data_IF_904883970590
#
_entry.id   IF_904883970590
#
_cell.length_a   1.000
_cell.length_b   1.000
_cell.length_c   1.000
_cell.angle_alpha   90.00
_cell.angle_beta   90.00
_cell.angle_gamma   90.00
#
_symmetry.space_group_name_H-M   'P 1'
#
loop_
_entity.id
_entity.type
_entity.pdbx_description
1 polymer ?
#
# COMPACT_ATOMS: atom_id res chain seq x y z
N UNK A 1 1.49 -21.51 15.32
CA UNK A 1 0.93 -19.89 14.83
C UNK A 1 0.24 -20.07 13.06
N UNK A 2 -0.64 -19.38 13.23
CA UNK A 2 -1.31 -19.63 11.89
C UNK A 2 -1.40 -18.14 11.27
N UNK A 3 -1.21 -18.19 9.87
CA UNK A 3 -1.41 -16.62 8.99
C UNK A 3 -2.51 -16.80 9.10
N UNK A 4 -3.06 -14.93 9.19
CA UNK A 4 -4.40 -14.43 9.38
C UNK A 4 -4.31 -14.33 8.03
N UNK A 5 -5.46 -13.98 7.50
CA UNK A 5 -5.53 -12.98 6.21
C UNK A 5 -7.18 -12.27 6.74
N UNK A 6 -6.46 -10.89 7.03
CA UNK A 6 -7.86 -9.83 6.76
C UNK A 6 -8.24 -8.99 5.98
N UNK A 7 -9.63 -9.05 5.21
CA UNK A 7 -10.14 -7.76 4.33
C UNK A 7 -10.84 -7.16 4.56
N UNK A 8 -10.74 -5.61 4.14
CA UNK A 8 -11.70 -4.99 4.69
C UNK A 8 -12.14 -4.04 3.40
N UNK A 9 -13.81 -3.68 3.92
CA UNK A 9 -14.28 -3.86 2.41
C UNK A 9 -14.62 -1.94 2.40
N UNK A 10 -15.24 -1.63 1.31
CA UNK A 10 -15.48 -0.45 1.13
C UNK A 10 -16.67 0.35 1.85
N UNK A 11 -17.45 -0.53 2.90
CA UNK A 11 -17.93 -0.09 3.96
C UNK A 11 -17.57 -0.03 5.55
N UNK A 12 -16.03 -0.43 5.49
CA UNK A 12 -15.30 -0.38 6.62
C UNK A 12 -14.98 -1.74 7.70
N UNK A 13 -16.21 -2.97 6.94
CA UNK A 13 -16.17 -4.58 7.57
C UNK A 13 -15.14 -4.61 7.33
N UNK A 14 -14.57 -5.56 8.37
CA UNK A 14 -13.53 -6.51 8.51
C UNK A 14 -13.87 -7.91 8.50
N UNK A 15 -13.54 -8.60 7.25
CA UNK A 15 -14.03 -9.96 6.71
C UNK A 15 -12.36 -10.87 7.09
N UNK A 16 -12.54 -11.57 7.76
CA UNK A 16 -11.31 -12.91 7.83
C UNK A 16 -11.72 -13.77 6.29
N UNK A 17 -10.38 -14.00 5.43
CA UNK A 17 -10.16 -14.36 4.52
C UNK A 17 -9.40 -15.96 4.42
N UNK A 18 -9.89 -16.78 3.60
CA UNK A 18 -9.81 -18.29 3.85
C UNK A 18 -8.40 -18.10 3.86
N UNK A 19 -7.45 -19.73 3.84
CA UNK A 19 -6.67 -20.06 3.89
C UNK A 19 -6.13 -19.99 2.03
N UNK A 20 -4.98 -19.15 1.93
CA UNK A 20 -4.43 -18.84 0.52
C UNK A 20 -4.12 -20.02 -0.23
N UNK A 21 -4.31 -20.63 -1.16
CA UNK A 21 -3.24 -21.69 -2.25
C UNK A 21 -2.14 -21.32 -2.44
N UNK A 22 -1.95 -20.27 -2.71
CA UNK A 22 -0.52 -19.52 -2.83
C UNK A 22 -0.41 -17.38 -2.31
N UNK A 23 0.30 -17.44 -1.97
CA UNK A 23 0.74 -16.41 -0.79
C UNK A 23 2.68 -15.51 -1.30
N UNK A 24 2.34 -14.71 -1.87
CA UNK A 24 4.03 -13.75 -2.01
C UNK A 24 3.58 -12.67 -1.66
N UNK A 25 4.80 -12.34 -1.04
CA UNK A 25 4.98 -10.71 -0.53
C UNK A 25 6.55 -10.49 -1.06
N UNK A 26 6.31 -9.40 -2.09
CA UNK A 26 7.63 -9.03 -2.68
C UNK A 26 7.98 -7.69 -2.08
N UNK A 27 9.28 -7.27 -1.69
CA UNK A 27 9.76 -6.28 -1.07
C UNK A 27 10.88 -6.10 -2.04
N UNK A 28 10.93 -4.72 -2.64
CA UNK A 28 12.17 -4.19 -3.34
C UNK A 28 12.70 -3.08 -2.37
N UNK A 29 14.22 -3.40 -2.40
CA UNK A 29 14.90 -2.25 -1.79
C UNK A 29 14.67 -0.92 -2.12
N UNK A 30 14.78 -0.58 -3.61
CA UNK A 30 14.69 0.58 -4.06
C UNK A 30 13.18 1.15 -4.92
N UNK A 31 12.28 0.34 -3.85
CA UNK A 31 10.53 0.67 -3.93
C UNK A 31 10.13 1.08 -2.34
N UNK A 32 9.31 2.23 -2.75
CA UNK A 32 8.62 2.30 -1.35
C UNK A 32 7.56 1.89 -0.99
N UNK A 33 6.91 0.86 -2.34
CA UNK A 33 5.90 0.21 -2.24
C UNK A 33 6.16 -0.94 -2.28
N UNK A 34 5.85 -2.38 -0.72
CA UNK A 34 5.66 -3.46 -1.31
C UNK A 34 4.53 -4.54 -2.21
N UNK A 35 4.70 -5.16 -2.11
CA UNK A 35 3.80 -5.94 -2.98
C UNK A 35 3.58 -7.20 -2.23
N UNK A 36 1.66 -7.56 -2.37
CA UNK A 36 1.31 -8.94 -2.31
C UNK A 36 0.80 -9.66 -3.74
N UNK A 37 0.85 -10.81 -3.51
CA UNK A 37 -0.07 -11.30 -4.54
C UNK A 37 -0.19 -13.01 -3.80
N UNK A 38 -2.12 -12.82 -3.73
CA UNK A 38 -2.41 -13.96 -2.91
C UNK A 38 -3.63 -14.50 -4.10
N UNK A 39 -3.68 -16.15 -3.94
CA UNK A 39 -4.86 -16.64 -4.84
C UNK A 39 -5.80 -17.63 -3.08
N UNK A 40 -6.84 -17.14 -3.43
CA UNK A 40 -7.86 -18.00 -3.08
C UNK A 40 -8.60 -18.92 -2.98
N UNK A 41 -9.19 -19.91 -2.47
CA UNK A 41 -10.50 -20.84 -2.66
C UNK A 41 -11.82 -19.59 -2.86
N UNK A 42 -12.48 -19.65 -4.40
CA UNK A 42 -13.41 -18.60 -4.11
C UNK A 42 -14.52 -19.15 -3.75
N UNK A 43 -14.78 -18.09 -2.42
CA UNK A 43 -16.33 -18.15 -1.71
C UNK A 43 -16.52 -16.87 -1.65
N UNK A 44 -17.86 -16.97 -2.28
CA UNK A 44 -18.84 -15.41 -2.36
C UNK A 44 -17.82 -14.52 -2.72
N UNK A 45 -18.81 -13.20 -2.46
CA UNK A 45 -18.41 -11.98 -3.12
C UNK A 45 -16.87 -10.92 -2.47
N UNK A 46 -15.63 -10.64 -2.86
CA UNK A 46 -14.71 -9.97 -2.90
C UNK A 46 -14.87 -8.16 -3.67
N UNK A 47 -15.91 -8.37 -4.23
CA UNK A 47 -15.76 -7.33 -4.97
C UNK A 47 -15.51 -5.71 -4.47
N UNK A 48 -15.91 -5.83 -2.93
CA UNK A 48 -15.93 -4.21 -2.60
C UNK A 48 -14.70 -4.21 -1.45
N UNK A 49 -13.62 -5.38 -1.46
CA UNK A 49 -12.34 -5.25 -1.02
C UNK A 49 -11.80 -4.27 -1.32
N UNK A 50 -11.20 -3.28 -0.13
CA UNK A 50 -10.19 -2.45 -0.48
C UNK A 50 -9.26 -2.08 -0.14
N UNK A 51 -8.81 -2.87 1.05
CA UNK A 51 -7.76 -3.38 1.98
C UNK A 51 -7.56 -4.90 2.24
N UNK A 52 -6.24 -5.03 2.33
CA UNK A 52 -6.00 -6.43 2.79
C UNK A 52 -4.55 -6.58 3.92
N UNK A 53 -5.21 -7.22 4.96
CA UNK A 53 -3.87 -7.29 6.02
C UNK A 53 -3.26 -8.71 6.19
N UNK A 54 -2.16 -9.18 6.03
CA UNK A 54 -1.47 -10.17 6.89
C UNK A 54 -1.07 -10.75 7.74
N UNK A 55 -1.35 -11.23 9.22
CA UNK A 55 -0.44 -10.96 10.54
C UNK A 55 -0.36 -12.36 10.34
N UNK A 56 1.25 -12.58 11.21
CA UNK A 56 1.10 -13.80 11.88
C UNK A 56 1.58 -13.78 13.66
N UNK A 57 0.46 -14.35 13.75
CA UNK A 57 0.13 -14.15 15.50
C UNK A 57 -0.01 -12.62 15.66
N UNK A 58 0.55 -11.38 16.54
CA UNK A 58 0.36 -10.15 17.01
C UNK A 58 1.26 -9.10 15.78
N UNK A 59 1.32 -10.13 14.91
CA UNK A 59 2.65 -8.90 13.85
C UNK A 59 2.27 -8.71 12.59
N UNK A 60 2.03 -8.23 12.09
CA UNK A 60 1.18 -7.43 10.81
C UNK A 60 2.59 -7.80 9.54
N UNK A 61 2.19 -8.56 9.20
CA UNK A 61 3.54 -8.95 7.66
C UNK A 61 3.62 -8.08 6.78
N UNK A 62 1.96 -7.68 6.62
CA UNK A 62 1.84 -6.84 5.19
C UNK A 62 0.36 -6.37 5.72
N UNK A 63 0.10 -5.32 5.23
CA UNK A 63 -0.89 -3.98 5.10
C UNK A 63 -1.31 -3.04 4.16
N UNK A 64 -2.27 -3.06 3.13
CA UNK A 64 -2.17 -2.89 1.99
C UNK A 64 -3.03 -2.77 1.18
N UNK A 65 -3.40 -1.49 0.43
CA UNK A 65 -4.68 -1.20 -0.60
C UNK A 65 -4.61 -2.33 -1.52
N UNK A 66 -5.88 -2.83 -1.83
CA UNK A 66 -6.37 -4.08 -3.15
C UNK A 66 -6.38 -2.94 -4.35
N UNK A 67 -5.37 -3.20 -5.18
CA UNK A 67 -4.85 -2.63 -6.40
C UNK A 67 -5.94 -3.55 -7.55
N UNK A 68 -6.01 -5.11 -7.46
CA UNK A 68 -6.40 -5.63 -8.38
C UNK A 68 -7.26 -7.12 -7.66
N UNK A 69 -8.38 -7.57 -8.37
CA UNK A 69 -9.36 -8.37 -7.60
C UNK A 69 -9.55 -9.72 -9.25
N UNK A 70 -9.25 -10.51 -9.37
CA UNK A 70 -9.03 -11.29 -10.34
C UNK A 70 -10.03 -12.79 -10.02
N UNK A 71 -10.91 -12.56 -10.82
CA UNK A 71 -11.78 -14.28 -10.46
C UNK A 71 -11.57 -15.13 -11.51
N UNK A 72 -11.51 -16.44 -11.69
CA UNK A 72 -10.75 -17.41 -12.40
C UNK A 72 -11.55 -18.89 -11.84
N UNK A 73 -11.74 -19.63 -13.36
CA UNK A 73 -11.97 -20.87 -13.18
C UNK A 73 -11.59 -21.53 -13.86
N UNK A 74 -11.01 -23.07 -13.85
CA UNK A 74 -10.35 -24.10 -14.32
C UNK A 74 -11.13 -24.79 -13.71
N UNK A 75 -9.86 -26.30 -14.59
CA UNK A 75 -10.03 -28.00 -14.03
C UNK A 75 -10.22 -27.66 -12.29
N UNK A 76 -9.51 -27.24 -11.66
CA UNK A 76 -9.70 -27.21 -10.19
C UNK A 76 -10.18 -26.56 -9.57
N UNK A 77 -11.26 -25.87 -9.96
CA UNK A 77 -12.25 -25.03 -8.73
C UNK A 77 -12.13 -23.73 -9.53
N UNK A 78 -12.87 -22.61 -8.92
CA UNK A 78 -13.20 -21.61 -8.53
C UNK A 78 -12.12 -20.70 -7.66
N UNK A 79 -11.42 -19.81 -8.20
CA UNK A 79 -10.47 -19.23 -7.44
C UNK A 79 -10.73 -17.36 -7.78
N UNK A 80 -9.55 -16.93 -6.52
CA UNK A 80 -9.53 -15.73 -6.36
C UNK A 80 -8.63 -15.23 -6.68
N UNK A 81 -7.27 -14.35 -7.18
CA UNK A 81 -6.16 -13.71 -6.85
C UNK A 81 -6.34 -12.10 -6.91
N UNK A 82 -5.65 -11.77 -5.62
CA UNK A 82 -6.15 -10.54 -5.28
C UNK A 82 -4.21 -10.01 -5.17
N UNK A 83 -4.19 -8.86 -6.27
CA UNK A 83 -3.09 -7.86 -5.78
C UNK A 83 -3.14 -6.86 -5.35
N UNK A 84 -2.51 -6.64 -3.88
CA UNK A 84 -2.53 -5.33 -3.12
C UNK A 84 -0.91 -4.70 -2.85
N UNK A 85 -0.55 -3.63 -2.57
CA UNK A 85 0.33 -2.70 -2.32
C UNK A 85 0.23 -2.12 -1.04
N UNK A 86 1.22 -2.02 -1.00
CA UNK A 86 1.45 -0.85 0.54
C UNK A 86 1.07 0.26 0.17
N UNK A 87 0.61 1.12 1.16
CA UNK A 87 0.38 2.56 0.95
C UNK A 87 1.29 3.57 0.33
N UNK A 88 3.09 2.90 0.28
CA UNK A 88 3.81 3.88 -0.14
C UNK A 88 3.57 3.82 -2.01
N UNK A 89 3.14 2.75 -2.23
CA UNK A 89 2.44 2.75 -3.90
C UNK A 89 1.86 4.06 -4.00
N UNK A 90 0.91 4.82 -3.55
CA UNK A 90 0.37 6.15 -3.51
C UNK A 90 1.82 7.19 -3.63
N UNK A 91 3.03 7.27 -2.94
CA UNK A 91 3.82 7.74 -3.43
C UNK A 91 4.05 7.84 -5.06
N UNK A 92 4.47 6.83 -5.20
CA UNK A 92 4.63 6.22 -6.80
C UNK A 92 3.62 6.77 -7.83
N UNK A 93 2.35 6.49 -7.04
CA UNK A 93 1.03 6.87 -8.73
C UNK A 93 0.69 8.28 -8.52
N UNK A 94 1.21 9.17 -7.58
CA UNK A 94 0.54 10.35 -7.47
C UNK A 94 1.83 11.28 -8.10
N UNK A 95 1.56 11.94 -9.02
CA UNK A 95 1.92 13.24 -9.92
C UNK A 95 2.33 14.20 -8.69
N UNK A 96 3.56 14.28 -8.61
CA UNK A 96 3.82 15.73 -7.66
C UNK A 96 3.34 16.89 -8.27
N UNK A 97 2.84 17.79 -7.37
CA UNK A 97 2.95 19.38 -8.15
C UNK A 97 4.19 19.97 -8.73
N UNK A 98 4.08 20.67 -9.77
CA UNK A 98 5.15 21.78 -9.94
C UNK A 98 5.14 22.51 -8.54
N UNK A 99 6.68 22.54 -7.83
CA UNK A 99 6.52 23.37 -6.78
C UNK A 99 8.18 23.46 -6.53
N UNK A 100 8.60 24.53 -6.21
CA UNK A 100 9.68 24.99 -5.53
C UNK A 100 9.86 24.96 -4.10
N UNK A 101 10.87 24.33 -3.65
CA UNK A 101 11.70 24.50 -2.46
C UNK A 101 12.69 25.07 -2.12
N UNK A 102 12.23 26.21 -0.85
CA UNK A 102 13.80 26.91 -0.29
C UNK A 102 13.97 26.32 1.40
N UNK A 103 14.78 26.25 1.82
CA UNK A 103 15.08 25.60 3.16
C UNK A 103 14.31 24.61 3.86
N UNK A 104 14.14 23.71 2.62
CA UNK A 104 12.94 22.69 3.31
C UNK A 104 13.63 21.83 4.49
N UNK A 105 12.89 21.57 5.07
CA UNK A 105 12.86 20.40 6.21
C UNK A 105 12.06 19.44 5.76
N UNK A 106 12.85 18.14 6.79
CA UNK A 106 11.94 16.78 6.21
C UNK A 106 10.63 16.96 6.28
N UNK A 107 10.25 17.35 7.91
CA UNK A 107 8.69 17.53 8.22
C UNK A 107 8.26 18.73 7.61
N UNK A 108 8.23 19.48 6.96
CA UNK A 108 7.63 20.31 6.21
C UNK A 108 7.03 19.87 4.60
N UNK A 109 8.32 19.18 4.50
CA UNK A 109 7.63 18.27 3.12
C UNK A 109 7.15 17.49 3.47
N UNK A 110 6.94 16.09 4.64
CA UNK A 110 5.71 15.43 4.76
C UNK A 110 4.35 16.27 5.45
N UNK A 111 4.31 17.51 5.47
CA UNK A 111 3.43 17.87 6.18
C UNK A 111 2.65 18.70 4.63
N UNK A 112 3.64 19.46 3.90
CA UNK A 112 3.13 19.57 2.78
C UNK A 112 2.76 18.43 1.06
N UNK A 113 3.50 17.11 1.24
CA UNK A 113 3.41 16.32 0.56
C UNK A 113 2.73 14.85 0.66
N UNK A 114 2.92 14.40 1.99
CA UNK A 114 2.94 13.00 2.43
C UNK A 114 1.74 13.26 3.05
N UNK A 115 1.08 14.18 3.72
CA UNK A 115 0.43 14.08 4.88
C UNK A 115 -1.09 14.33 4.21
N UNK A 116 -0.97 14.39 2.98
CA UNK A 116 -2.48 15.03 1.88
C UNK A 116 -2.73 13.86 1.00
N UNK A 117 -1.55 12.70 1.14
CA UNK A 117 -2.03 11.56 0.36
C UNK A 117 -2.50 10.42 1.94
N UNK A 118 -2.56 10.77 2.99
CA UNK A 118 -3.04 9.96 4.22
C UNK A 118 -2.11 9.44 4.73
N UNK A 119 -0.81 9.77 4.85
CA UNK A 119 0.12 9.17 5.42
C UNK A 119 0.25 10.62 6.83
N UNK A 120 0.51 9.54 7.75
CA UNK A 120 0.10 10.03 9.37
C UNK A 120 0.81 9.67 10.54
N UNK A 121 1.40 9.92 11.72
CA UNK A 121 1.59 9.66 12.75
C UNK A 121 3.32 9.77 12.18
N UNK A 122 4.23 10.29 11.53
CA UNK A 122 5.77 10.10 11.32
C UNK A 122 5.87 11.54 11.86
N UNK A 123 7.09 11.16 12.56
CA UNK A 123 7.50 12.88 13.38
C UNK A 123 8.99 12.46 12.51
N UNK A 124 9.31 13.68 12.36
CA UNK A 124 10.37 13.63 11.48
C UNK A 124 11.34 15.05 11.79
N UNK A 125 12.89 15.07 11.96
CA UNK A 125 13.61 15.89 12.40
C UNK A 125 13.44 17.07 11.95
N UNK A 126 13.63 18.52 12.24
CA UNK A 126 13.51 19.62 11.85
C UNK A 126 14.52 20.37 11.48
N UNK A 127 15.48 19.30 11.16
CA UNK A 127 16.83 19.52 10.52
C UNK A 127 16.24 20.30 8.91
N UNK A 128 17.10 21.09 8.72
CA UNK A 128 16.99 21.98 7.27
C UNK A 128 18.53 21.21 6.71
N UNK A 129 17.54 20.83 5.35
CA UNK A 129 18.47 20.37 4.66
C UNK A 129 19.48 21.26 4.31
N UNK A 130 20.24 21.65 3.67
CA UNK A 130 21.34 22.56 3.64
C UNK A 130 20.65 23.18 2.39
N UNK A 131 20.89 24.60 2.40
CA UNK A 131 20.45 25.36 1.33
C UNK A 131 20.42 24.92 -0.17
N UNK A 132 19.52 24.24 -0.12
CA UNK A 132 19.37 23.94 -1.93
C UNK A 132 18.05 24.19 -1.86
N UNK A 133 17.79 24.44 -3.02
CA UNK A 133 16.69 24.98 -3.86
C UNK A 133 16.20 23.66 -4.34
N UNK A 134 14.82 22.48 -3.98
CA UNK A 134 14.68 21.92 -4.46
C UNK A 134 13.35 21.93 -5.49
N UNK A 135 13.53 21.61 -6.65
CA UNK A 135 12.20 21.90 -7.29
C UNK A 135 11.51 20.11 -7.71
N UNK A 136 10.22 20.57 -7.57
CA UNK A 136 9.49 19.21 -8.56
C UNK A 136 8.55 19.88 -9.77
N UNK A 137 9.07 19.00 -10.50
CA UNK A 137 8.71 18.66 -11.97
C UNK A 137 7.25 18.23 -12.55
N UNK A 138 6.58 18.70 -13.39
CA UNK A 138 5.51 17.78 -14.46
C UNK A 138 5.84 16.98 -14.66
N UNK A 139 4.78 15.58 -14.19
CA UNK A 139 5.65 14.65 -14.07
C UNK A 139 6.53 13.11 -13.18
N UNK A 140 6.73 14.06 -12.23
CA UNK A 140 7.33 13.21 -11.38
C UNK A 140 6.75 12.94 -10.53
N UNK A 141 6.63 11.58 -9.65
CA UNK A 141 6.11 11.17 -8.72
C UNK A 141 6.65 11.69 -7.23
N UNK A 142 5.80 12.05 -6.28
CA UNK A 142 6.41 11.66 -4.78
C UNK A 142 7.19 11.65 -4.41
N UNK A 143 7.46 10.26 -5.14
CA UNK A 143 8.81 9.65 -4.50
C UNK A 143 9.91 10.08 -5.10
#
# INVERSE_FOLDING_TARGET
MSIELLGLTLGNETISLKEPSSMVITRAWDSPAWQLDITLPHEGPLDDLTKIQVKHGTDALFAGLCDEIVRSVDGNGAFVSISARTPGALLCDNEALPKTYTDLTAQAYFNAELKTLGFTGLSLPNTTASAATFQLGKGHSVW
#
